data_IF_432920969500
#
_entry.id   IF_432920969500
#
_cell.length_a   1.000
_cell.length_b   1.000
_cell.length_c   1.000
_cell.angle_alpha   90.00
_cell.angle_beta   90.00
_cell.angle_gamma   90.00
#
_symmetry.space_group_name_H-M   'P 1'
#
loop_
_entity.id
_entity.type
_entity.pdbx_description
1 polymer ?
#
# COMPACT_ATOMS: atom_id res chain seq x y z
N UNK A 1 -11.78 0.72 -17.30
CA UNK A 1 -12.57 2.47 -17.41
C UNK A 1 -11.26 3.15 -16.68
N UNK A 2 -10.98 4.56 -17.39
CA UNK A 2 -9.92 5.26 -16.73
C UNK A 2 -9.89 6.14 -15.91
N UNK A 3 -11.08 6.33 -15.86
CA UNK A 3 -11.20 7.94 -14.95
C UNK A 3 -13.00 7.71 -14.24
N UNK A 4 -12.90 6.44 -13.15
CA UNK A 4 -14.68 6.43 -12.32
C UNK A 4 -14.00 5.49 -11.02
N UNK A 5 -14.93 5.58 -10.13
CA UNK A 5 -14.84 4.75 -9.09
C UNK A 5 -15.71 3.83 -9.15
N UNK A 6 -15.43 2.90 -9.46
CA UNK A 6 -16.55 1.56 -9.83
C UNK A 6 -17.17 1.08 -8.74
N UNK A 7 -18.08 1.54 -8.40
CA UNK A 7 -19.14 1.78 -7.29
C UNK A 7 -20.48 1.00 -7.49
N UNK A 8 -20.64 -1.06 -6.97
CA UNK A 8 -21.89 -1.67 -7.10
C UNK A 8 -22.43 -1.82 -5.78
N UNK A 9 -21.87 -1.33 -4.96
CA UNK A 9 -22.39 -1.36 -3.48
C UNK A 9 -21.89 -0.46 -2.39
N UNK A 10 -22.84 0.25 -1.81
CA UNK A 10 -22.25 1.69 -1.00
C UNK A 10 -21.04 1.25 0.00
N UNK A 11 -20.85 0.06 0.97
CA UNK A 11 -20.53 -0.89 1.76
C UNK A 11 -19.16 -0.97 0.80
N UNK A 12 -18.95 -1.34 -0.24
CA UNK A 12 -17.96 -1.91 -1.26
C UNK A 12 -17.30 -0.41 -1.61
N UNK A 13 -17.64 0.42 -1.88
CA UNK A 13 -17.14 2.08 -1.64
C UNK A 13 -16.39 2.44 -0.51
N UNK A 14 -17.19 2.40 0.40
CA UNK A 14 -16.37 2.73 1.92
C UNK A 14 -15.20 1.13 1.78
N UNK A 15 -15.05 0.42 1.48
CA UNK A 15 -14.27 -0.64 1.72
C UNK A 15 -12.85 -0.62 0.39
N UNK A 16 -12.94 -0.71 -0.64
CA UNK A 16 -12.50 0.00 -1.63
C UNK A 16 -11.40 1.45 -1.29
N UNK A 17 -12.35 2.37 -0.98
CA UNK A 17 -12.22 3.89 -1.42
C UNK A 17 -11.59 4.41 -0.36
N UNK A 18 -12.08 3.68 0.75
CA UNK A 18 -12.07 4.63 2.04
C UNK A 18 -10.97 3.86 2.86
N UNK A 19 -11.10 2.60 3.54
CA UNK A 19 -10.83 1.78 4.24
C UNK A 19 -9.18 1.69 3.88
N UNK A 20 -9.18 0.88 2.49
CA UNK A 20 -7.90 0.67 2.18
C UNK A 20 -7.04 1.71 2.26
N UNK A 21 -7.24 2.67 1.67
CA UNK A 21 -6.51 4.39 1.57
C UNK A 21 -5.88 4.22 3.13
N UNK A 22 -6.88 4.37 4.39
CA UNK A 22 -6.44 4.12 5.44
C UNK A 22 -5.72 3.52 5.74
N UNK A 23 -5.89 1.69 5.61
CA UNK A 23 -4.69 1.38 5.97
C UNK A 23 -3.74 1.31 5.22
N UNK A 24 -2.89 1.56 4.14
CA UNK A 24 -1.98 2.39 3.83
C UNK A 24 -1.33 3.24 4.42
N UNK A 25 -1.83 3.69 5.26
CA UNK A 25 -1.50 4.66 6.03
C UNK A 25 -0.73 4.01 7.53
N UNK A 26 -0.71 2.49 7.54
CA UNK A 26 -0.15 1.82 8.65
C UNK A 26 1.61 1.83 8.31
N UNK A 27 1.97 2.09 7.18
CA UNK A 27 3.32 2.64 6.27
C UNK A 27 4.16 3.44 7.70
N UNK A 28 3.31 4.63 8.60
CA UNK A 28 3.67 5.05 9.38
C UNK A 28 4.22 4.86 10.66
N UNK A 29 3.92 3.38 10.51
CA UNK A 29 4.47 2.63 12.10
C UNK A 29 6.14 2.09 12.42
N UNK A 30 6.51 2.52 10.98
CA UNK A 30 8.32 2.87 10.85
C UNK A 30 8.55 3.96 11.19
N UNK A 31 7.93 5.12 10.70
CA UNK A 31 8.65 6.26 10.81
C UNK A 31 9.29 7.16 11.93
N UNK A 32 9.47 6.66 13.24
CA UNK A 32 9.93 7.22 14.34
C UNK A 32 11.35 6.19 14.06
N UNK A 33 11.75 4.88 13.35
CA UNK A 33 13.08 4.37 13.56
C UNK A 33 14.10 4.97 12.11
N UNK A 34 12.84 5.68 10.69
CA UNK A 34 13.32 5.94 10.08
C UNK A 34 14.19 7.42 10.21
N UNK A 35 13.22 8.41 10.73
CA UNK A 35 13.64 9.64 11.60
C UNK A 35 14.64 9.08 12.39
N UNK A 36 14.85 8.64 13.80
CA UNK A 36 16.19 8.46 13.60
C UNK A 36 17.64 7.48 13.54
N UNK A 37 16.90 6.96 12.37
CA UNK A 37 18.50 6.72 11.64
C UNK A 37 18.85 7.90 10.54
N UNK A 38 18.21 8.09 9.94
CA UNK A 38 18.48 9.63 9.19
C UNK A 38 19.07 10.38 10.07
N UNK A 39 19.02 10.72 11.67
CA UNK A 39 19.36 11.91 11.95
C UNK A 39 21.11 10.85 12.30
N UNK A 40 20.89 9.78 12.56
CA UNK A 40 22.37 8.86 13.23
C UNK A 40 23.23 8.98 11.64
N UNK A 41 23.05 9.24 10.88
CA UNK A 41 24.24 9.18 9.16
C UNK A 41 23.51 7.77 8.92
N UNK A 42 22.39 6.83 8.99
CA UNK A 42 22.58 5.22 8.78
C UNK A 42 21.70 5.65 7.90
N UNK A 43 22.00 5.56 6.75
CA UNK A 43 20.94 5.49 5.45
C UNK A 43 20.59 4.07 5.35
N UNK A 44 21.30 3.33 5.14
CA UNK A 44 20.64 1.45 4.75
C UNK A 44 19.61 1.08 5.14
N UNK A 45 20.03 1.73 6.84
CA UNK A 45 18.83 0.91 7.98
C UNK A 45 17.76 1.97 7.98
N UNK A 46 17.64 3.34 7.39
CA UNK A 46 16.38 4.01 6.95
C UNK A 46 15.88 3.64 5.78
N UNK A 47 16.21 3.10 4.10
CA UNK A 47 15.85 2.54 3.70
C UNK A 47 15.39 1.58 3.92
N UNK A 48 15.70 0.05 4.18
CA UNK A 48 15.57 -0.71 4.81
C UNK A 48 13.90 -0.85 5.70
N UNK A 49 13.92 0.58 6.46
CA UNK A 49 12.73 0.64 7.46
C UNK A 49 11.49 1.38 6.39
N UNK A 50 11.94 2.00 5.44
CA UNK A 50 10.55 2.59 4.49
C UNK A 50 10.04 1.53 3.35
N UNK A 51 11.26 0.93 3.16
CA UNK A 51 10.15 -0.16 2.44
C UNK A 51 9.46 -1.53 3.43
N UNK A 52 10.23 -1.90 4.72
CA UNK A 52 9.46 -2.25 5.70
C UNK A 52 7.82 -1.85 5.71
N UNK A 53 7.92 -0.01 6.31
CA UNK A 53 6.28 0.79 5.94
C UNK A 53 5.82 0.21 5.12
N UNK A 54 6.82 0.70 3.51
CA UNK A 54 5.82 0.31 2.28
C UNK A 54 4.97 -0.53 2.28
N UNK A 55 5.20 -1.59 2.69
CA UNK A 55 4.93 -3.38 2.38
C UNK A 55 3.96 -3.28 3.43
N UNK A 56 3.75 -3.12 4.88
CA UNK A 56 2.91 -2.92 5.90
C UNK A 56 2.07 -2.21 5.34
N UNK A 57 2.19 -0.55 4.86
CA UNK A 57 1.25 -0.49 3.95
C UNK A 57 0.45 -0.67 3.40
N UNK A 58 1.23 -1.28 1.96
CA UNK A 58 0.25 -2.15 1.13
C UNK A 58 -0.41 -3.07 1.47
N UNK A 59 0.51 -4.20 2.09
CA UNK A 59 -0.44 -5.66 2.91
C UNK A 59 -1.77 -5.03 3.22
N UNK A 60 -1.71 -3.99 4.34
CA UNK A 60 -3.24 -3.67 4.64
C UNK A 60 -3.98 -3.03 3.51
N UNK A 61 -3.27 -1.91 2.95
CA UNK A 61 -4.47 -2.02 1.73
C UNK A 61 -5.06 -3.24 0.32
N UNK A 62 -4.22 -4.15 0.47
CA UNK A 62 -4.19 -5.65 0.14
C UNK A 62 -5.50 -6.15 0.15
N UNK A 63 -5.35 -6.45 1.42
CA UNK A 63 -6.36 -7.36 2.70
C UNK A 63 -7.59 -6.66 2.31
N UNK A 64 -7.75 -5.08 1.94
CA UNK A 64 -8.77 -4.52 2.12
C UNK A 64 -9.30 -4.72 0.65
N UNK A 65 -8.91 -4.74 -0.41
CA UNK A 65 -9.07 -4.77 -1.80
C UNK A 65 -9.96 -6.36 -2.05
N UNK A 66 -8.83 -7.40 -1.03
CA UNK A 66 -9.40 -8.56 -1.31
C UNK A 66 -10.36 -8.87 -0.84
N UNK A 67 -11.07 -8.57 0.41
CA UNK A 67 -12.16 -8.69 1.09
C UNK A 67 -13.37 -7.86 0.13
N UNK A 68 -13.20 -7.22 -0.36
CA UNK A 68 -13.88 -6.32 -1.43
C UNK A 68 -14.43 -7.08 -2.54
N UNK A 69 -13.05 -7.68 -3.27
CA UNK A 69 -13.06 -8.66 -4.50
C UNK A 69 -13.75 -9.63 -4.25
N UNK A 70 -13.63 -10.53 -3.44
CA UNK A 70 -14.28 -11.45 -2.88
C UNK A 70 -15.71 -11.84 -2.62
N UNK A 71 -16.19 -10.94 -1.62
CA UNK A 71 -17.90 -10.34 -1.75
C UNK A 71 -18.35 -9.64 -3.31
N UNK A 72 -18.02 -8.70 -3.60
CA UNK A 72 -18.50 -7.93 -4.22
C UNK A 72 -17.94 -8.09 -6.00
N UNK A 73 -16.64 -8.80 -6.27
CA UNK A 73 -16.29 -9.32 -7.14
C UNK A 73 -16.16 -10.78 -8.19
N UNK A 74 -16.78 -11.66 -7.34
CA UNK A 74 -17.04 -12.80 -7.32
C UNK A 74 -17.40 -13.42 -8.35
N UNK A 75 -18.55 -12.60 -9.40
CA UNK A 75 -18.49 -13.03 -10.76
C UNK A 75 -17.66 -12.88 -11.43
N UNK A 76 -16.69 -12.20 -11.53
CA UNK A 76 -15.40 -11.94 -12.38
C UNK A 76 -14.65 -13.30 -12.45
N UNK A 77 -14.81 -13.96 -11.61
CA UNK A 77 -13.68 -15.38 -11.38
C UNK A 77 -14.24 -16.15 -12.68
N UNK A 78 -13.06 -16.69 -13.22
CA UNK A 78 -13.19 -17.62 -14.45
C UNK A 78 -13.52 -19.04 -14.08
N UNK A 79 -14.30 -19.80 -14.75
CA UNK A 79 -14.44 -20.91 -14.52
C UNK A 79 -13.62 -22.28 -14.27
N UNK A 80 -13.71 -22.31 -13.19
CA UNK A 80 -12.73 -23.34 -12.34
C UNK A 80 -12.10 -22.77 -11.05
N UNK A 81 -12.21 -21.68 -10.95
CA UNK A 81 -11.21 -20.80 -10.37
C UNK A 81 -11.46 -20.33 -8.96
N UNK A 82 -11.14 -20.55 -8.06
CA UNK A 82 -11.89 -20.21 -6.39
C UNK A 82 -11.34 -18.75 -6.81
N UNK A 83 -12.65 -18.01 -6.15
CA UNK A 83 -12.96 -16.78 -5.84
C UNK A 83 -11.51 -16.00 -5.25
N UNK A 84 -11.35 -16.48 -4.10
CA UNK A 84 -10.34 -16.49 -3.34
C UNK A 84 -8.39 -15.78 -4.24
N UNK A 85 -8.74 -16.89 -4.59
CA UNK A 85 -7.58 -17.28 -5.81
C UNK A 85 -7.66 -16.02 -6.72
N UNK A 86 -8.39 -15.96 -7.56
CA UNK A 86 -8.76 -14.68 -8.23
C UNK A 86 -8.62 -13.31 -8.13
N UNK A 87 -9.23 -13.09 -7.10
CA UNK A 87 -9.08 -12.13 -6.08
C UNK A 87 -7.54 -11.60 -5.61
N UNK A 88 -6.81 -12.67 -5.16
CA UNK A 88 -5.61 -12.43 -4.63
C UNK A 88 -4.81 -12.10 -5.81
N UNK A 89 -4.34 -12.53 -6.97
CA UNK A 89 -4.15 -12.64 -7.86
C UNK A 89 -4.35 -11.23 -8.76
N UNK A 90 -5.64 -11.06 -9.11
CA UNK A 90 -5.91 -9.55 -9.76
C UNK A 90 -5.28 -8.98 -8.86
N UNK A 91 -5.81 -8.50 -7.58
CA UNK A 91 -5.17 -7.25 -6.64
C UNK A 91 -3.59 -7.47 -6.60
N UNK A 92 -2.73 -8.58 -6.44
CA UNK A 92 -1.35 -8.61 -6.73
C UNK A 92 -0.89 -7.83 -7.89
N UNK A 93 -1.61 -8.04 -8.92
CA UNK A 93 -0.62 -8.06 -9.95
C UNK A 93 -0.66 -6.25 -10.16
N UNK A 94 -1.36 -5.25 -9.47
CA UNK A 94 -1.54 -3.83 -9.50
C UNK A 94 -0.66 -3.88 -8.09
N UNK A 95 -1.07 -4.35 -6.83
CA UNK A 95 -1.09 -3.94 -5.62
C UNK A 95 1.00 -4.04 -5.47
N UNK A 96 1.37 -4.97 -5.73
CA UNK A 96 2.86 -5.15 -5.66
C UNK A 96 3.54 -4.49 -6.71
N UNK A 97 3.32 -4.03 -7.98
CA UNK A 97 3.83 -2.45 -8.72
C UNK A 97 4.11 -1.83 -8.12
N UNK A 98 3.07 -1.67 -7.26
CA UNK A 98 2.45 -0.02 -6.51
C UNK A 98 3.34 0.16 -5.86
N UNK A 99 3.64 -0.93 -4.62
CA UNK A 99 4.75 -0.99 -3.75
C UNK A 99 6.02 -0.89 -3.98
N UNK A 100 6.62 -2.20 -5.37
CA UNK A 100 7.78 -1.41 -5.45
C UNK A 100 8.26 -0.14 -5.77
N UNK A 101 7.59 0.36 -6.89
CA UNK A 101 7.40 1.52 -6.97
C UNK A 101 7.40 2.63 -5.56
N UNK A 102 6.74 3.00 -5.06
CA UNK A 102 6.29 3.29 -3.70
C UNK A 102 7.60 3.38 -3.29
N UNK A 103 7.96 1.86 -2.87
CA UNK A 103 9.46 2.25 -2.10
C UNK A 103 10.67 2.67 -2.91
N UNK A 104 11.18 2.24 -4.12
CA UNK A 104 12.10 3.35 -4.77
C UNK A 104 11.89 4.97 -4.86
N UNK A 105 10.37 5.31 -5.07
CA UNK A 105 10.23 6.69 -4.45
C UNK A 105 10.59 7.12 -3.69
N UNK A 106 10.15 6.23 -2.07
CA UNK A 106 10.08 6.91 -0.71
C UNK A 106 11.88 6.78 -0.42
N UNK A 107 12.42 5.60 -0.80
CA UNK A 107 13.47 5.26 -0.21
C UNK A 107 14.71 6.59 -1.03
N UNK A 108 14.58 7.69 -2.50
CA UNK A 108 15.31 8.15 -3.04
C UNK A 108 14.74 9.57 -2.40
N UNK A 109 13.51 9.49 -1.48
CA UNK A 109 13.24 10.91 -1.39
C UNK A 109 13.84 11.04 -0.01
N UNK A 110 14.19 9.95 0.80
CA UNK A 110 15.33 9.80 2.24
C UNK A 110 16.48 10.32 1.87
N UNK A 111 16.83 9.58 0.99
CA UNK A 111 18.43 9.58 0.52
C UNK A 111 18.60 11.25 -0.33
N UNK A 112 17.83 11.57 -0.79
CA UNK A 112 18.24 12.89 -1.23
C UNK A 112 17.83 14.21 -0.63
N UNK A 113 16.69 13.89 -0.18
CA UNK A 113 16.27 15.35 0.78
C UNK A 113 16.08 14.62 2.04
N UNK A 114 16.72 14.24 2.82
CA UNK A 114 16.44 14.46 4.61
C UNK A 114 16.04 15.23 5.25
N UNK A 115 16.20 16.77 4.91
CA UNK A 115 15.81 17.55 5.54
C UNK A 115 13.89 18.06 5.47
N UNK A 116 13.58 17.26 4.14
CA UNK A 116 12.05 17.48 3.58
C UNK A 116 10.86 16.63 5.05
N UNK A 117 11.73 16.05 5.54
CA UNK A 117 10.96 14.98 6.40
C UNK A 117 11.14 15.41 8.02
N UNK A 118 11.86 16.42 8.06
CA UNK A 118 12.15 17.46 9.25
C UNK A 118 11.06 18.57 9.39
N UNK A 119 9.97 18.80 9.73
CA UNK A 119 9.40 19.98 9.75
C UNK A 119 10.22 20.98 10.79
N UNK A 120 10.87 21.87 10.77
CA UNK A 120 11.66 22.88 11.38
C UNK A 120 10.48 23.05 12.41
N UNK A 121 10.47 23.02 13.86
CA UNK A 121 10.15 23.78 14.50
C UNK A 121 10.68 24.95 15.02
#
# INVERSE_FOLDING_TARGET
>A
MVTGAYIIHPIQALIDYVLSFVLVGLCAITANVVLKSIKQNNQLKASCYVVIGCLIGSLGGFIMHNVAAIIFFASFAPPNQPVWLYATIYNASYVFPSFIVSSVIMVSLVQMRPKLIFFHK
#
